data_IF_754991163560
#
_entry.id   IF_754991163560
#
_cell.length_a   1.000
_cell.length_b   1.000
_cell.length_c   1.000
_cell.angle_alpha   90.00
_cell.angle_beta   90.00
_cell.angle_gamma   90.00
#
_symmetry.space_group_name_H-M   'P 1'
#
loop_
_entity.id
_entity.type
_entity.pdbx_description
1 polymer ?
#
# COMPACT_ATOMS: atom_id res chain seq x y z
N UNK A 1 -41.75 65.41 14.75
CA UNK A 1 -42.20 64.60 15.86
C UNK A 1 -43.22 63.92 15.92
N UNK A 2 -43.28 62.73 16.65
CA UNK A 2 -43.02 62.52 17.85
C UNK A 2 -43.35 61.16 18.32
N UNK A 3 -42.46 60.30 18.54
CA UNK A 3 -42.94 59.18 19.46
C UNK A 3 -43.77 57.96 18.85
N UNK A 4 -43.40 56.63 18.95
CA UNK A 4 -43.31 55.71 19.89
C UNK A 4 -42.85 54.56 20.06
N UNK A 5 -42.40 53.72 21.42
CA UNK A 5 -41.39 52.73 21.41
C UNK A 5 -41.92 51.59 21.36
N UNK A 6 -41.08 50.87 20.71
CA UNK A 6 -41.07 49.16 21.08
C UNK A 6 -42.05 48.45 21.16
N UNK A 7 -41.96 47.18 20.59
CA UNK A 7 -42.62 45.63 21.45
C UNK A 7 -41.18 44.59 19.95
N UNK A 8 -40.82 43.95 21.20
CA UNK A 8 -40.28 42.94 20.61
C UNK A 8 -40.23 41.82 20.94
N UNK A 9 -40.45 41.57 19.71
CA UNK A 9 -40.85 39.64 19.63
C UNK A 9 -39.99 39.08 18.33
N UNK A 10 -39.24 38.24 18.97
CA UNK A 10 -37.97 37.29 18.52
C UNK A 10 -38.67 36.08 18.48
N UNK A 11 -38.65 35.93 16.79
CA UNK A 11 -39.17 34.50 17.11
C UNK A 11 -38.64 33.35 15.70
N UNK A 12 -37.62 33.12 15.62
CA UNK A 12 -36.98 31.22 14.89
C UNK A 12 -36.41 32.13 13.74
N UNK A 13 -35.06 31.65 14.22
CA UNK A 13 -34.14 31.58 13.27
C UNK A 13 -34.22 29.76 12.31
N UNK A 14 -35.14 29.76 11.20
CA UNK A 14 -35.25 28.34 10.88
C UNK A 14 -34.07 27.61 10.04
N UNK A 15 -33.36 26.99 10.75
CA UNK A 15 -32.05 26.48 10.27
C UNK A 15 -32.41 24.83 9.90
N UNK A 16 -32.66 24.86 8.98
CA UNK A 16 -33.11 23.35 8.14
C UNK A 16 -31.64 22.85 7.98
N UNK A 17 -32.02 22.07 9.27
CA UNK A 17 -30.68 20.74 9.65
C UNK A 17 -31.25 20.10 8.54
N UNK A 18 -29.79 19.70 7.62
CA UNK A 18 -30.18 18.69 7.10
C UNK A 18 -29.58 17.54 7.53
N UNK A 19 -30.19 16.61 8.14
CA UNK A 19 -29.94 15.29 9.35
C UNK A 19 -28.69 14.39 8.11
N UNK A 20 -27.33 14.49 8.96
CA UNK A 20 -26.36 13.88 8.42
C UNK A 20 -26.56 12.36 9.13
N UNK A 21 -27.39 11.41 8.52
CA UNK A 21 -27.51 9.92 8.63
C UNK A 21 -26.18 9.64 8.61
N UNK A 22 -25.55 9.12 9.24
CA UNK A 22 -24.42 8.13 9.86
C UNK A 22 -23.92 7.53 8.84
N UNK A 23 -22.97 7.76 8.01
CA UNK A 23 -21.50 6.99 8.11
C UNK A 23 -20.75 6.57 8.60
N UNK A 24 -20.78 6.12 9.53
CA UNK A 24 -20.01 5.56 10.66
C UNK A 24 -19.45 4.54 10.19
N UNK A 25 -19.76 3.74 9.14
CA UNK A 25 -18.65 2.47 8.62
C UNK A 25 -17.00 2.97 9.08
N UNK A 26 -16.68 2.21 9.38
CA UNK A 26 -14.99 2.26 9.75
C UNK A 26 -15.05 1.84 8.36
N UNK A 27 -14.50 2.83 6.91
CA UNK A 27 -13.55 2.46 5.82
C UNK A 27 -12.66 1.79 5.68
N UNK A 28 -12.85 0.16 5.75
CA UNK A 28 -11.54 -1.09 5.61
C UNK A 28 -11.19 -0.76 4.34
N UNK A 29 -10.24 -0.32 4.21
CA UNK A 29 -9.10 0.11 2.91
C UNK A 29 -8.47 -1.66 3.65
N UNK A 30 -8.78 -1.86 1.95
CA UNK A 30 -7.84 -3.33 1.88
C UNK A 30 -6.70 -2.95 1.96
N UNK A 31 -6.02 -3.89 2.97
CA UNK A 31 -4.50 -3.91 3.18
C UNK A 31 -3.84 -4.16 1.69
N UNK A 32 -4.43 -5.32 0.76
CA UNK A 32 -3.54 -5.64 -0.59
C UNK A 32 -4.08 -4.92 -1.65
N UNK A 33 -3.49 -3.92 -2.01
CA UNK A 33 -3.15 -3.25 -3.26
C UNK A 33 -3.11 -4.66 -4.24
N UNK A 34 -4.25 -4.55 -5.01
CA UNK A 34 -4.02 -5.37 -6.53
C UNK A 34 -2.81 -5.37 -7.28
N UNK A 35 -1.72 -3.91 -7.32
CA UNK A 35 -0.34 -3.83 -7.69
C UNK A 35 0.04 -3.03 -6.42
N UNK A 36 1.55 -2.47 -6.46
CA UNK A 36 2.44 -1.55 -5.79
C UNK A 36 3.28 -0.82 -6.76
N UNK A 37 3.54 -0.34 -6.79
CA UNK A 37 3.83 0.96 -7.74
C UNK A 37 3.89 2.24 -7.98
N UNK A 38 4.38 2.97 -8.61
CA UNK A 38 4.50 4.20 -9.62
C UNK A 38 2.91 5.18 -9.67
N UNK A 39 2.33 5.76 -9.15
CA UNK A 39 1.11 6.35 -9.64
C UNK A 39 0.19 5.21 -9.12
N UNK A 40 0.16 4.77 -7.93
CA UNK A 40 -0.53 3.91 -7.12
C UNK A 40 -0.98 4.40 -6.08
N UNK A 41 -1.51 4.24 -5.37
CA UNK A 41 -1.81 4.28 -3.67
C UNK A 41 -1.06 3.00 -2.75
N UNK A 42 -0.28 2.98 -2.95
CA UNK A 42 0.87 2.52 -1.76
C UNK A 42 0.61 2.12 -0.71
N UNK A 43 0.50 1.10 0.26
CA UNK A 43 0.55 0.51 1.70
C UNK A 43 1.92 0.90 2.37
N UNK A 44 2.24 1.54 3.12
CA UNK A 44 3.58 1.31 3.59
C UNK A 44 4.23 -0.11 4.09
N UNK A 45 2.79 -0.51 4.90
CA UNK A 45 3.40 -2.14 4.99
C UNK A 45 4.06 -3.28 3.77
N UNK A 46 3.18 -2.76 2.76
CA UNK A 46 3.45 -3.58 1.38
C UNK A 46 4.34 -3.21 0.70
N UNK A 47 5.03 -2.03 0.66
CA UNK A 47 6.11 -1.04 0.16
C UNK A 47 7.20 -2.05 1.02
N UNK A 48 7.08 -1.76 2.56
CA UNK A 48 8.22 -2.58 3.35
C UNK A 48 8.15 -3.86 3.50
N UNK A 49 7.27 -4.69 2.79
CA UNK A 49 7.17 -6.40 2.68
C UNK A 49 8.27 -6.05 0.94
N UNK A 50 7.65 -5.58 -0.09
CA UNK A 50 8.67 -5.52 -1.13
C UNK A 50 10.04 -5.48 -0.71
N UNK A 51 10.24 -4.02 -0.26
CA UNK A 51 11.65 -3.34 0.40
C UNK A 51 12.59 -4.78 0.89
N UNK A 52 11.72 -5.56 2.05
CA UNK A 52 12.42 -6.61 2.84
C UNK A 52 12.71 -8.13 2.15
N UNK A 53 11.98 -8.35 1.16
CA UNK A 53 11.82 -9.74 0.55
C UNK A 53 12.78 -9.50 -0.96
N UNK A 54 13.18 -8.19 -0.92
CA UNK A 54 13.90 -7.92 -2.28
C UNK A 54 15.86 -8.09 -1.64
N UNK A 55 15.78 -7.32 -0.42
CA UNK A 55 16.86 -7.50 0.37
C UNK A 55 17.44 -8.55 0.43
N UNK A 56 16.13 -9.31 1.23
CA UNK A 56 16.16 -10.88 1.64
C UNK A 56 17.23 -11.98 0.83
N UNK A 57 16.61 -11.72 -0.68
CA UNK A 57 17.48 -12.44 -1.30
C UNK A 57 18.35 -11.76 -2.12
N UNK A 58 18.66 -10.87 -2.00
CA UNK A 58 19.78 -10.06 -2.41
C UNK A 58 21.17 -10.64 -1.49
N UNK A 59 21.16 -11.14 0.10
CA UNK A 59 21.29 -11.51 0.82
C UNK A 59 21.83 -12.81 0.56
N UNK A 60 20.46 -13.63 0.01
CA UNK A 60 20.89 -14.71 0.01
C UNK A 60 21.80 -15.02 -2.09
N UNK A 61 22.17 -14.11 -2.19
CA UNK A 61 22.75 -14.05 -3.62
C UNK A 61 22.04 -14.61 -4.65
N UNK A 62 20.62 -14.20 -4.92
CA UNK A 62 20.11 -14.79 -5.95
C UNK A 62 19.96 -13.61 -7.11
N UNK A 63 20.14 -12.46 -6.78
CA UNK A 63 20.56 -11.48 -7.88
C UNK A 63 21.74 -10.76 -7.26
N UNK A 64 22.67 -10.97 -7.98
CA UNK A 64 24.22 -10.30 -8.82
C UNK A 64 23.69 -8.79 -9.27
N UNK A 65 24.95 -8.28 -8.89
CA UNK A 65 24.84 -6.45 -9.07
C UNK A 65 23.72 -5.54 -8.49
N UNK A 66 22.67 -6.16 -7.83
CA UNK A 66 21.97 -5.75 -7.59
C UNK A 66 21.79 -5.10 -6.26
N UNK A 67 21.30 -3.81 -5.86
CA UNK A 67 22.02 -3.06 -4.44
C UNK A 67 20.71 -2.90 -3.61
N UNK A 68 20.89 -3.39 -2.37
CA UNK A 68 19.92 -3.55 -0.78
C UNK A 68 19.34 -1.69 -1.40
N UNK A 69 17.68 -1.65 -0.95
CA UNK A 69 17.21 -0.61 -0.17
C UNK A 69 16.84 -0.39 0.88
N UNK A 70 16.61 0.69 1.40
CA UNK A 70 16.15 1.10 2.69
C UNK A 70 14.95 0.42 2.74
N UNK A 71 14.56 -0.02 4.24
CA UNK A 71 13.29 -0.76 4.94
C UNK A 71 12.27 0.41 5.18
N UNK A 72 11.84 1.22 4.45
CA UNK A 72 11.41 2.29 4.70
C UNK A 72 10.00 2.68 5.01
N UNK A 73 9.68 1.49 4.08
CA UNK A 73 7.58 1.53 3.50
C UNK A 73 7.73 2.67 2.46
N UNK A 74 8.75 3.43 2.38
CA UNK A 74 8.22 4.35 1.04
C UNK A 74 8.57 3.86 -0.28
N UNK A 75 8.08 4.22 -1.39
CA UNK A 75 8.05 3.65 -2.49
C UNK A 75 8.81 4.65 -3.44
N UNK A 76 9.94 4.76 -3.39
CA UNK A 76 10.71 5.66 -3.82
C UNK A 76 11.80 4.74 -5.55
N UNK A 77 12.03 6.32 -6.17
CA UNK A 77 13.25 5.59 -7.10
C UNK A 77 14.11 4.51 -6.66
N UNK A 78 14.59 4.56 -5.60
CA UNK A 78 16.08 3.04 -5.28
C UNK A 78 14.55 2.10 -5.43
N UNK A 79 13.40 1.92 -5.02
CA UNK A 79 12.95 0.64 -4.55
C UNK A 79 12.18 0.02 -6.02
N UNK A 80 11.86 1.07 -6.73
CA UNK A 80 11.45 1.07 -8.02
C UNK A 80 12.53 0.23 -8.93
N UNK A 81 13.58 0.60 -8.69
CA UNK A 81 14.95 0.15 -9.80
C UNK A 81 15.33 -1.00 -9.01
N UNK A 82 15.36 -1.35 -7.57
CA UNK A 82 15.01 -3.18 -7.63
C UNK A 82 14.36 -3.72 -7.68
N UNK A 83 13.19 -3.38 -7.96
CA UNK A 83 12.14 -3.94 -8.48
C UNK A 83 12.29 -4.59 -10.01
N UNK A 84 13.01 -3.73 -10.94
CA UNK A 84 12.95 -4.21 -12.28
C UNK A 84 14.43 -4.62 -12.06
N UNK A 85 15.23 -4.69 -11.44
CA UNK A 85 16.83 -5.26 -11.38
C UNK A 85 15.83 -7.05 -10.93
N UNK A 86 15.07 -7.54 -9.95
CA UNK A 86 15.06 -8.41 -9.53
C UNK A 86 13.94 -9.12 -10.78
N UNK A 87 12.80 -8.23 -11.19
CA UNK A 87 12.32 -8.61 -12.94
C UNK A 87 13.05 -9.36 -13.88
N UNK A 88 14.19 -8.53 -13.89
CA UNK A 88 15.35 -8.95 -15.10
C UNK A 88 16.16 -9.83 -14.44
N UNK A 89 16.77 -10.60 -13.19
CA UNK A 89 16.81 -11.57 -12.67
C UNK A 89 15.86 -12.58 -12.84
N UNK A 90 14.93 -12.79 -13.02
CA UNK A 90 14.00 -13.78 -13.34
C UNK A 90 13.86 -14.43 -14.90
N UNK A 91 15.09 -13.96 -15.42
CA UNK A 91 15.21 -14.78 -16.82
C UNK A 91 14.25 -14.56 -17.86
N UNK A 92 13.29 -13.13 -17.84
CA UNK A 92 12.31 -13.27 -18.69
C UNK A 92 11.24 -13.61 -18.17
N UNK A 93 10.75 -14.22 -17.44
CA UNK A 93 9.63 -14.85 -16.94
C UNK A 93 8.92 -13.83 -16.75
N UNK A 94 9.13 -12.62 -15.81
CA UNK A 94 8.63 -11.58 -15.87
C UNK A 94 8.85 -10.24 -16.33
N UNK A 95 7.92 -9.62 -16.52
CA UNK A 95 8.33 -7.80 -17.71
C UNK A 95 9.04 -6.92 -16.60
N UNK A 96 9.79 -6.72 -16.66
CA UNK A 96 10.76 -5.73 -16.12
C UNK A 96 10.14 -3.91 -15.79
N UNK A 97 8.98 -4.01 -15.59
CA UNK A 97 8.39 -2.43 -15.71
C UNK A 97 8.41 -1.53 -14.09
N UNK A 98 9.01 -2.62 -13.20
CA UNK A 98 8.90 -2.17 -12.18
C UNK A 98 7.57 -2.12 -11.12
N UNK A 99 6.93 -2.73 -10.95
CA UNK A 99 5.50 -2.78 -11.00
C UNK A 99 5.42 -4.15 -9.67
N UNK A 100 4.86 -4.37 -9.04
CA UNK A 100 4.87 -5.29 -8.00
C UNK A 100 3.13 -5.67 -8.81
N UNK A 101 2.70 -6.51 -9.15
CA UNK A 101 1.69 -7.00 -9.53
C UNK A 101 1.82 -8.60 -8.98
N UNK A 102 0.82 -9.36 -9.04
CA UNK A 102 0.54 -11.22 -8.29
C UNK A 102 1.68 -11.87 -8.92
N UNK A 103 2.09 -12.14 -10.23
CA UNK A 103 3.28 -12.87 -10.60
C UNK A 103 4.98 -12.45 -9.97
N UNK A 104 5.39 -10.88 -9.69
CA UNK A 104 6.49 -10.56 -9.17
C UNK A 104 6.28 -10.96 -7.27
N UNK A 105 4.93 -10.49 -6.83
CA UNK A 105 4.70 -10.88 -5.39
C UNK A 105 5.04 -12.46 -5.40
N UNK A 106 4.50 -13.22 -6.17
CA UNK A 106 4.50 -15.29 -6.22
C UNK A 106 6.14 -15.16 -5.97
N UNK A 107 6.88 -14.73 -6.91
CA UNK A 107 8.30 -14.44 -7.17
C UNK A 107 9.12 -14.12 -5.57
N UNK A 108 8.34 -13.10 -4.95
CA UNK A 108 8.68 -11.80 -3.88
C UNK A 108 8.45 -13.57 -2.76
N UNK A 109 7.23 -13.72 -2.63
CA UNK A 109 6.60 -14.63 -1.75
C UNK A 109 7.75 -16.34 -1.11
N UNK A 110 7.92 -16.65 -2.53
CA UNK A 110 9.30 -17.58 -3.25
C UNK A 110 10.41 -17.62 -2.44
N UNK A 111 11.15 -16.42 -2.92
CA UNK A 111 12.64 -16.26 -3.21
C UNK A 111 12.64 -15.35 -1.68
N UNK A 112 11.78 -14.56 -1.15
CA UNK A 112 11.91 -13.41 -0.05
C UNK A 112 11.99 -14.16 1.04
N UNK A 113 12.34 -13.63 2.30
CA UNK A 113 12.25 -13.81 3.63
C UNK A 113 10.56 -14.88 3.75
N UNK A 114 11.54 -15.70 4.52
CA UNK A 114 10.39 -17.04 4.60
C UNK A 114 10.06 -16.96 5.90
N UNK A 115 10.24 -16.04 6.96
CA UNK A 115 9.87 -15.70 8.29
C UNK A 115 8.16 -14.95 7.85
N UNK A 116 8.37 -13.87 7.16
CA UNK A 116 7.32 -12.98 6.93
C UNK A 116 6.66 -13.40 5.76
N UNK A 117 6.85 -14.48 4.31
CA UNK A 117 6.38 -15.04 3.77
C UNK A 117 5.16 -16.26 4.18
N UNK A 118 5.15 -16.68 5.82
CA UNK A 118 5.03 -18.07 6.09
C UNK A 118 5.51 -19.04 5.46
N UNK A 119 6.77 -19.12 4.84
CA UNK A 119 7.36 -20.38 3.73
C UNK A 119 5.91 -20.98 3.42
N UNK A 120 6.01 -22.24 3.11
CA UNK A 120 5.21 -23.69 2.30
C UNK A 120 3.64 -23.17 3.27
N UNK A 121 3.55 -22.55 4.35
CA UNK A 121 2.14 -22.37 4.45
C UNK A 121 1.06 -20.89 4.20
N UNK A 122 2.28 -20.03 3.43
CA UNK A 122 1.72 -19.11 2.99
C UNK A 122 0.59 -18.21 3.62
N UNK A 123 1.49 -18.01 5.03
CA UNK A 123 0.34 -17.30 5.80
C UNK A 123 1.39 -16.04 6.66
N UNK A 124 2.33 -16.10 6.37
CA UNK A 124 3.20 -14.96 6.88
C UNK A 124 2.39 -13.68 6.87
N UNK A 125 2.97 -12.33 7.73
CA UNK A 125 2.90 -10.94 7.67
C UNK A 125 3.03 -10.66 6.11
N UNK A 126 3.42 -10.80 5.36
CA UNK A 126 3.86 -10.49 4.12
C UNK A 126 3.05 -10.90 2.77
N UNK A 127 2.26 -11.90 3.17
CA UNK A 127 0.73 -12.62 2.48
C UNK A 127 0.01 -11.96 2.39
N UNK A 128 -0.27 -10.90 3.60
CA UNK A 128 -1.71 -10.15 3.41
C UNK A 128 -1.40 -8.96 2.68
N UNK A 129 -0.21 -8.60 2.28
CA UNK A 129 0.36 -7.51 1.74
C UNK A 129 0.67 -7.15 0.24
N UNK A 130 1.14 -8.56 -0.08
CA UNK A 130 1.70 -8.21 -1.41
C UNK A 130 0.65 -8.94 -2.11
N UNK A 131 0.19 -8.45 -3.42
CA UNK A 131 -0.25 -9.32 -4.65
C UNK A 131 0.11 -10.07 -4.80
N UNK A 132 -0.07 -11.34 -4.25
CA UNK A 132 -0.09 -13.02 -5.05
C UNK A 132 -0.93 -14.05 -5.16
N UNK A 133 -0.86 -14.74 -6.05
CA UNK A 133 -1.76 -15.85 -6.11
C UNK A 133 -1.56 -17.51 -5.60
N UNK A 134 -0.25 -17.01 -4.20
CA UNK A 134 -0.16 -18.04 -3.23
C UNK A 134 -0.59 -17.99 -2.32
#
# INVERSE_FOLDING_TARGET
MLRTLARRTALAAVATALAATAMSGTANASTSAPYIGNGRANNTHAVWCVQRMINYAIDRGRYWGVAKVAEDGAWGPKTRQAVIDVQNGTGGSLKADGIVGPQTGDMLMFEGDPYYSGGGAGNGYCHTYLPTTY
#
